data_IF_129550208033
#
_entry.id   IF_129550208033
#
_cell.length_a   1.000
_cell.length_b   1.000
_cell.length_c   1.000
_cell.angle_alpha   90.00
_cell.angle_beta   90.00
_cell.angle_gamma   90.00
#
_symmetry.space_group_name_H-M   'P 1'
#
loop_
_entity.id
_entity.type
_entity.pdbx_description
1 polymer ?
#
# COMPACT_ATOMS: atom_id res chain seq x y z
N UNK A 1 -17.33 17.51 13.00
CA UNK A 1 -16.62 17.01 12.09
C UNK A 1 -17.08 15.65 11.84
N UNK A 2 -17.95 15.80 10.36
CA UNK A 2 -19.06 14.76 10.10
C UNK A 2 -18.16 14.04 9.30
N UNK A 3 -18.45 12.80 8.66
CA UNK A 3 -17.55 11.87 7.91
C UNK A 3 -17.23 12.51 6.66
N UNK A 4 -17.85 13.03 5.98
CA UNK A 4 -17.59 13.86 4.81
C UNK A 4 -16.67 14.87 4.59
N UNK A 5 -16.79 15.25 5.83
CA UNK A 5 -15.83 16.90 6.40
C UNK A 5 -14.62 16.02 6.77
N UNK A 6 -14.92 14.91 7.90
CA UNK A 6 -13.24 14.51 7.59
C UNK A 6 -12.70 13.77 6.49
N UNK A 7 -13.38 13.53 5.83
CA UNK A 7 -12.62 12.99 4.21
C UNK A 7 -12.35 14.40 3.47
N UNK A 8 -13.25 15.04 3.62
CA UNK A 8 -12.15 16.74 2.75
C UNK A 8 -10.53 17.04 3.40
N UNK A 9 -10.74 16.94 4.30
CA UNK A 9 -9.90 17.01 6.10
C UNK A 9 -8.70 16.65 5.57
N UNK A 10 -8.79 15.28 5.37
CA UNK A 10 -7.70 13.94 4.95
C UNK A 10 -6.86 14.64 3.81
N UNK A 11 -7.92 14.68 2.92
CA UNK A 11 -7.71 14.78 1.47
C UNK A 11 -6.93 16.19 0.90
N UNK A 12 -7.47 17.02 2.19
CA UNK A 12 -7.00 18.52 1.69
C UNK A 12 -5.02 18.39 2.41
N UNK A 13 -4.74 17.42 3.22
CA UNK A 13 -3.24 17.45 3.85
C UNK A 13 -2.32 16.03 2.83
N UNK A 14 -1.28 17.34 2.39
CA UNK A 14 -0.67 16.79 1.50
C UNK A 14 -0.23 14.92 1.98
N UNK A 15 0.18 13.91 1.33
CA UNK A 15 0.82 12.97 1.92
C UNK A 15 1.42 12.00 1.04
N UNK A 16 2.46 12.51 0.15
CA UNK A 16 2.62 11.77 -0.74
C UNK A 16 3.73 10.61 0.26
N UNK A 17 3.52 9.52 -0.76
CA UNK A 17 4.71 8.29 0.21
C UNK A 17 6.46 9.23 0.64
N UNK A 18 6.63 9.00 1.86
CA UNK A 18 7.78 9.49 2.48
C UNK A 18 7.40 11.31 3.01
N UNK A 19 6.15 11.86 2.95
CA UNK A 19 6.00 13.21 3.33
C UNK A 19 4.56 13.12 4.08
N UNK A 20 4.42 11.82 4.85
CA UNK A 20 3.40 11.61 5.99
C UNK A 20 3.17 12.20 6.99
N UNK A 21 3.86 13.21 7.23
CA UNK A 21 4.44 13.98 8.82
C UNK A 21 3.12 14.74 9.24
N UNK A 22 2.66 15.86 8.10
CA UNK A 22 1.31 16.28 8.55
C UNK A 22 0.04 15.55 8.93
N UNK A 23 -0.09 14.47 7.80
CA UNK A 23 -1.50 13.84 8.32
C UNK A 23 -1.05 13.01 9.62
N UNK A 24 -0.20 12.80 9.83
CA UNK A 24 0.44 11.89 10.95
C UNK A 24 -0.25 12.41 12.50
N UNK A 25 0.19 13.89 12.17
CA UNK A 25 0.44 14.59 13.21
C UNK A 25 -1.56 14.98 13.51
N UNK A 26 -2.14 15.26 12.26
CA UNK A 26 -3.42 15.36 12.51
C UNK A 26 -4.28 13.87 13.20
N UNK A 27 -4.13 12.74 12.53
CA UNK A 27 -4.35 11.78 12.89
C UNK A 27 -4.45 11.53 14.33
N UNK A 28 -3.28 12.32 14.98
CA UNK A 28 -2.64 11.47 16.03
C UNK A 28 -3.50 12.54 17.32
N UNK A 29 -3.92 13.67 16.73
CA UNK A 29 -4.37 14.73 17.41
C UNK A 29 -5.89 14.67 17.41
N UNK A 30 -6.11 14.08 16.02
CA UNK A 30 -7.67 14.04 15.87
C UNK A 30 -8.23 12.52 16.90
N UNK A 31 -7.43 11.57 16.77
CA UNK A 31 -7.88 10.16 17.82
C UNK A 31 -7.91 10.33 19.16
N UNK A 32 -6.75 11.23 19.92
CA UNK A 32 -6.80 11.32 20.69
C UNK A 32 -7.94 12.43 21.13
N UNK A 33 -8.21 13.12 20.48
CA UNK A 33 -9.65 14.03 20.90
C UNK A 33 -10.51 13.53 20.81
N UNK A 34 -10.65 11.82 20.51
CA UNK A 34 -12.08 10.89 20.72
C UNK A 34 -11.65 9.89 22.08
N UNK A 35 -10.63 10.22 22.49
CA UNK A 35 -9.97 9.39 23.57
C UNK A 35 -9.80 7.92 23.33
N UNK A 36 -9.10 8.01 21.90
CA UNK A 36 -8.59 6.16 21.70
C UNK A 36 -7.42 6.46 21.93
N UNK A 37 -6.70 4.91 22.76
CA UNK A 37 -5.43 4.37 23.21
C UNK A 37 -4.51 5.14 21.99
N UNK A 38 -3.30 5.79 22.17
CA UNK A 38 -2.51 6.12 20.86
C UNK A 38 -1.08 5.18 21.04
N UNK A 39 -0.78 4.46 20.07
CA UNK A 39 0.54 4.11 19.94
C UNK A 39 1.43 4.55 18.77
N UNK A 40 2.08 5.57 18.64
CA UNK A 40 3.03 5.66 17.49
C UNK A 40 3.96 4.86 17.37
N UNK A 41 4.25 4.29 15.61
CA UNK A 41 5.22 2.78 15.45
C UNK A 41 6.34 4.03 14.36
N UNK A 42 7.60 4.21 15.54
CA UNK A 42 8.46 5.66 14.00
C UNK A 42 8.71 4.58 13.15
N UNK A 43 8.96 4.71 11.98
CA UNK A 43 9.46 3.91 10.77
C UNK A 43 11.00 4.28 10.22
N UNK A 44 10.89 5.96 10.54
CA UNK A 44 12.46 6.55 10.37
C UNK A 44 11.86 8.31 10.60
N UNK A 45 12.79 8.96 10.43
CA UNK A 45 13.05 10.73 10.96
C UNK A 45 11.50 11.54 10.67
N UNK A 46 10.33 11.25 9.37
CA UNK A 46 9.69 11.74 9.25
C UNK A 46 8.39 10.49 9.26
N UNK A 47 8.28 9.46 8.82
CA UNK A 47 7.37 8.24 8.91
C UNK A 47 7.18 8.12 10.03
N UNK A 48 5.71 7.45 10.51
CA UNK A 48 5.47 6.31 11.36
C UNK A 48 4.16 6.11 10.84
N UNK A 49 3.55 4.59 11.37
CA UNK A 49 2.39 4.04 11.77
C UNK A 49 1.55 4.66 12.68
N UNK A 50 0.31 4.96 12.86
CA UNK A 50 -0.81 4.80 14.03
C UNK A 50 -1.39 3.84 14.81
N UNK A 51 -1.67 3.47 15.59
CA UNK A 51 -2.41 2.18 16.29
C UNK A 51 -3.35 3.03 16.77
N UNK A 52 -4.69 2.75 16.97
CA UNK A 52 -5.40 3.45 17.85
C UNK A 52 -6.02 2.98 18.34
N UNK A 53 -6.67 2.23 19.28
CA UNK A 53 -7.39 1.01 20.24
C UNK A 53 -8.44 2.07 21.29
N UNK A 54 -9.44 1.15 21.08
CA UNK A 54 -10.72 1.12 21.94
C UNK A 54 -10.38 0.83 23.56
N UNK A 55 -9.49 -0.14 23.69
CA UNK A 55 -9.48 -0.63 24.97
C UNK A 55 -8.35 -1.41 24.48
N UNK A 56 -7.40 -2.50 25.55
CA UNK A 56 -6.45 -3.09 25.81
C UNK A 56 -5.94 -4.61 24.95
N UNK A 57 -7.23 -4.63 24.32
CA UNK A 57 -7.41 -6.32 23.82
C UNK A 57 -7.92 -5.89 22.38
N UNK A 58 -7.74 -5.37 21.27
CA UNK A 58 -8.34 -5.17 20.02
C UNK A 58 -8.33 -6.95 19.21
N UNK A 59 -9.73 -7.05 19.31
CA UNK A 59 -10.15 -8.77 18.39
C UNK A 59 -10.36 -8.14 16.95
N UNK A 60 -10.80 -7.26 16.38
CA UNK A 60 -10.69 -6.47 15.15
C UNK A 60 -9.79 -5.28 14.92
N UNK A 61 -9.16 -5.61 13.83
CA UNK A 61 -8.48 -4.18 13.57
C UNK A 61 -8.45 -3.91 11.77
N UNK A 62 -8.91 -2.73 11.95
CA UNK A 62 -8.97 -1.93 10.94
C UNK A 62 -7.94 -0.79 9.99
N UNK A 63 -7.51 -1.76 9.26
CA UNK A 63 -5.96 -1.43 8.64
C UNK A 63 -6.42 -0.60 7.30
N UNK A 64 -5.33 0.57 7.07
CA UNK A 64 -5.61 1.02 5.64
C UNK A 64 -4.30 2.01 5.67
N UNK A 65 -3.95 2.85 4.94
CA UNK A 65 -2.74 3.81 4.75
C UNK A 65 -3.04 5.01 4.44
N UNK A 66 -2.65 5.76 4.82
CA UNK A 66 -2.41 7.13 4.60
C UNK A 66 -1.84 7.77 3.71
N UNK A 67 -0.55 7.52 3.11
CA UNK A 67 0.07 7.54 2.29
C UNK A 67 -0.25 7.76 0.83
N UNK A 68 -0.48 8.21 -0.31
CA UNK A 68 -0.71 8.66 -1.65
C UNK A 68 -0.12 8.78 -2.82
N UNK A 69 -0.21 8.62 -3.92
CA UNK A 69 0.68 8.60 -4.96
C UNK A 69 1.26 10.09 -5.53
N UNK A 70 1.73 10.64 -5.71
CA UNK A 70 2.26 11.65 -6.90
C UNK A 70 1.19 11.91 -8.27
N UNK A 71 0.71 13.47 -8.50
CA UNK A 71 0.58 14.46 -7.82
C UNK A 71 -0.53 14.76 -7.45
N UNK A 72 -0.33 15.51 -5.42
CA UNK A 72 -1.00 16.18 -4.94
C UNK A 72 -2.30 16.71 -5.39
N UNK A 73 -3.53 16.76 -5.48
CA UNK A 73 -4.52 17.67 -5.67
C UNK A 73 -5.87 17.65 -4.43
N UNK A 74 -6.22 18.75 -4.25
CA UNK A 74 -6.61 19.48 -3.06
C UNK A 74 -8.17 18.78 -3.20
N UNK A 75 -9.28 18.70 -2.07
CA UNK A 75 -10.74 18.00 -2.35
C UNK A 75 -11.62 18.95 -2.90
N UNK A 76 -12.61 18.23 -3.40
CA UNK A 76 -13.41 19.21 -4.37
C UNK A 76 -14.97 18.30 -4.30
N UNK A 77 -15.55 18.80 -4.50
CA UNK A 77 -17.17 17.72 -4.21
C UNK A 77 -17.87 18.40 -5.31
N UNK A 78 -19.12 17.49 -5.70
CA UNK A 78 -20.40 17.44 -6.24
C UNK A 78 -21.30 16.85 -5.62
N UNK A 79 -22.95 17.09 -6.04
CA UNK A 79 -23.97 15.92 -5.54
C UNK A 79 -23.34 14.78 -4.97
N UNK A 80 -22.68 14.49 -6.04
CA UNK A 80 -22.23 12.98 -5.79
C UNK A 80 -21.42 11.99 -5.25
N UNK A 81 -19.70 12.71 -5.73
CA UNK A 81 -18.76 12.64 -5.55
C UNK A 81 -17.82 13.59 -4.49
N UNK A 82 -17.25 13.17 -3.97
CA UNK A 82 -15.55 13.96 -3.52
C UNK A 82 -14.10 13.33 -4.16
N UNK A 83 -14.09 14.66 -4.93
CA UNK A 83 -12.50 14.51 -5.59
C UNK A 83 -11.23 15.04 -4.85
N UNK A 84 -10.38 14.39 -5.04
CA UNK A 84 -8.72 14.55 -4.79
C UNK A 84 -8.04 13.61 -4.29
N UNK A 85 -6.67 13.79 -4.41
CA UNK A 85 -5.83 12.81 -4.22
C UNK A 85 -5.91 11.77 -3.20
N UNK A 86 -6.37 10.82 -3.38
CA UNK A 86 -6.64 9.88 -2.06
C UNK A 86 -7.92 9.94 -2.00
N UNK A 87 -9.05 10.46 -2.32
CA UNK A 87 -10.39 10.40 -1.93
C UNK A 87 -11.06 9.12 -2.04
N UNK A 88 -10.35 8.35 -3.35
CA UNK A 88 -11.03 6.96 -2.98
C UNK A 88 -9.91 5.85 -2.29
N UNK A 89 -8.46 6.81 -2.89
CA UNK A 89 -7.41 5.71 -2.25
C UNK A 89 -6.28 6.06 -1.37
N UNK A 90 -6.23 6.03 0.23
CA UNK A 90 -7.67 5.49 0.71
C UNK A 90 -7.68 6.73 1.79
N UNK A 91 -8.01 7.77 1.61
CA UNK A 91 -8.16 8.43 2.85
C UNK A 91 -9.63 8.38 2.73
N UNK A 92 -10.47 8.89 2.14
CA UNK A 92 -11.96 8.33 2.06
C UNK A 92 -12.58 7.29 2.84
N UNK A 93 -11.82 5.59 2.53
CA UNK A 93 -11.91 4.55 3.33
C UNK A 93 -11.65 4.99 4.78
N UNK A 94 -10.59 5.36 4.82
CA UNK A 94 -10.03 5.57 5.97
C UNK A 94 -10.78 6.44 7.29
N UNK A 95 -11.50 7.88 6.65
CA UNK A 95 -12.11 8.68 7.50
C UNK A 95 -13.63 7.72 7.56
N UNK A 96 -14.34 6.50 7.01
CA UNK A 96 -15.25 6.00 7.31
C UNK A 96 -14.65 4.75 7.97
N UNK A 97 -13.56 4.44 8.36
CA UNK A 97 -12.93 3.32 8.92
C UNK A 97 -12.77 3.96 10.65
N UNK A 98 -12.63 4.96 10.68
CA UNK A 98 -12.43 6.22 11.80
C UNK A 98 -13.37 6.20 12.32
N UNK A 99 -14.73 6.69 11.55
CA UNK A 99 -16.39 6.82 12.09
C UNK A 99 -16.58 5.48 12.62
N UNK A 100 -16.57 4.39 11.60
CA UNK A 100 -17.27 3.33 12.40
C UNK A 100 -16.57 2.77 13.77
N UNK A 101 -15.18 2.58 13.77
CA UNK A 101 -14.52 2.62 15.22
C UNK A 101 -14.72 3.36 16.08
N UNK A 102 -14.94 4.64 15.70
CA UNK A 102 -15.40 5.48 16.98
C UNK A 102 -17.30 5.54 17.26
N UNK A 103 -17.97 5.04 16.45
CA UNK A 103 -19.25 4.77 16.74
C UNK A 103 -18.99 3.22 17.56
N UNK A 104 -19.14 2.63 17.27
CA UNK A 104 -18.58 1.01 17.96
C UNK A 104 -17.89 1.44 19.23
N UNK A 105 -17.17 2.33 19.67
CA UNK A 105 -16.72 2.60 20.91
C UNK A 105 -17.63 3.25 21.62
N UNK A 106 -18.59 4.07 20.79
CA UNK A 106 -19.64 5.27 21.68
C UNK A 106 -20.68 4.19 21.86
N UNK A 107 -20.75 2.99 21.42
CA UNK A 107 -21.99 2.06 21.80
C UNK A 107 -21.23 0.75 23.07
N UNK A 108 -19.81 1.31 23.22
CA UNK A 108 -19.16 0.36 24.51
C UNK A 108 -18.17 -0.77 24.08
N UNK A 109 -18.25 -0.90 22.83
CA UNK A 109 -17.24 -1.94 22.12
C UNK A 109 -15.71 -1.55 22.22
N UNK A 110 -15.13 -2.29 23.37
CA UNK A 110 -13.58 -1.90 23.40
C UNK A 110 -12.76 -2.54 22.56
N UNK A 111 -13.16 -3.93 22.02
CA UNK A 111 -12.19 -4.48 21.05
C UNK A 111 -11.90 -4.59 19.85
N UNK A 112 -11.50 -3.35 19.42
CA UNK A 112 -11.96 -2.22 18.48
C UNK A 112 -10.05 -1.62 18.09
N UNK A 113 -9.80 -1.73 16.80
CA UNK A 113 -8.31 -0.80 16.72
C UNK A 113 -8.31 -0.34 15.42
N UNK A 114 -7.78 1.01 14.96
CA UNK A 114 -7.27 1.23 13.77
C UNK A 114 -5.87 1.43 13.48
N UNK A 115 -5.43 0.44 12.63
CA UNK A 115 -4.14 0.37 12.31
C UNK A 115 -3.70 1.32 10.95
N UNK A 116 -3.36 2.59 11.10
CA UNK A 116 -3.25 3.22 10.06
C UNK A 116 -1.43 3.60 9.81
N UNK A 117 -0.96 2.61 8.39
CA UNK A 117 0.32 2.56 7.75
C UNK A 117 0.98 3.81 7.11
N UNK A 118 2.50 3.86 6.66
CA UNK A 118 2.82 4.72 6.02
C UNK A 118 3.41 3.84 5.14
N UNK A 119 3.78 3.85 3.43
CA UNK A 119 4.17 3.74 2.46
C UNK A 119 3.97 2.38 1.60
N UNK A 120 2.99 2.51 1.82
CA UNK A 120 1.89 1.49 0.72
C UNK A 120 2.19 1.57 -0.45
N UNK A 121 1.91 2.68 -1.08
CA UNK A 121 2.18 2.96 -2.21
C UNK A 121 3.55 2.48 -3.12
N UNK A 122 4.53 2.01 -2.36
CA UNK A 122 5.84 2.16 -3.23
C UNK A 122 7.16 1.04 -2.09
N UNK A 123 6.94 0.74 -0.99
CA UNK A 123 7.99 0.19 -0.13
C UNK A 123 7.15 -0.88 0.76
N UNK A 124 6.01 -0.45 0.90
CA UNK A 124 5.19 -1.36 2.26
C UNK A 124 6.02 -1.33 3.27
N UNK A 125 6.52 0.10 3.68
CA UNK A 125 7.54 -0.46 5.38
C UNK A 125 7.07 -0.02 6.70
N UNK A 126 5.59 0.60 6.21
CA UNK A 126 4.81 0.47 7.28
C UNK A 126 4.12 -0.51 7.92
N UNK A 127 3.38 -1.35 6.72
CA UNK A 127 2.66 -2.19 6.97
C UNK A 127 3.74 -3.64 7.82
N UNK A 128 5.14 -3.62 7.00
CA UNK A 128 6.11 -5.15 7.11
C UNK A 128 6.64 -5.03 8.56
N UNK A 129 6.53 -3.36 9.39
CA UNK A 129 7.08 -2.88 10.52
C UNK A 129 5.80 -3.62 11.71
N UNK A 130 5.05 -3.05 11.48
CA UNK A 130 3.67 -3.34 12.15
C UNK A 130 3.60 -4.40 12.44
N UNK A 131 3.79 -5.84 12.18
CA UNK A 131 4.18 -7.19 12.49
C UNK A 131 5.15 -6.56 13.51
N UNK A 132 5.88 -6.17 13.81
CA UNK A 132 6.35 -6.17 15.17
C UNK A 132 5.72 -5.41 16.35
N UNK A 133 4.44 -4.77 16.26
CA UNK A 133 4.02 -4.30 17.50
C UNK A 133 3.47 -5.35 18.43
N UNK A 134 3.14 -6.74 17.62
CA UNK A 134 2.60 -8.12 18.56
C UNK A 134 1.50 -7.54 19.13
N UNK A 135 0.30 -6.44 18.23
CA UNK A 135 -0.79 -6.10 19.20
C UNK A 135 -2.20 -7.01 19.76
N UNK A 136 -1.95 -8.49 19.16
CA UNK A 136 -2.82 -9.46 19.41
C UNK A 136 -3.89 -8.97 18.40
N UNK A 137 -4.67 -9.83 17.41
CA UNK A 137 -5.98 -9.66 16.45
C UNK A 137 -6.37 -11.02 16.48
N UNK A 138 -7.35 -10.87 16.28
CA UNK A 138 -8.42 -12.56 16.09
C UNK A 138 -8.14 -12.16 14.02
N UNK A 139 -8.99 -10.70 14.07
CA UNK A 139 -9.18 -10.14 12.93
C UNK A 139 -8.70 -9.03 12.07
N UNK A 140 -8.47 -8.80 10.77
CA UNK A 140 -7.72 -7.47 10.67
C UNK A 140 -8.63 -7.38 9.36
N UNK A 141 -9.13 -6.34 8.97
CA UNK A 141 -9.78 -5.93 7.58
C UNK A 141 -8.84 -4.66 7.09
N UNK A 142 -8.55 -4.94 5.94
CA UNK A 142 -8.24 -4.45 4.84
C UNK A 142 -8.83 -2.83 4.10
N UNK A 143 -8.43 -2.13 4.41
CA UNK A 143 -9.34 -0.80 3.89
C UNK A 143 -8.88 -0.36 2.28
N UNK A 144 -8.78 -0.90 1.37
CA UNK A 144 -8.61 -0.62 -0.05
C UNK A 144 -9.92 -0.40 -0.80
N UNK A 145 -9.51 -0.18 -2.08
CA UNK A 145 -10.96 0.81 -2.97
C UNK A 145 -10.97 -0.79 -3.32
N UNK A 146 -12.52 -1.56 -3.07
CA UNK A 146 -12.84 -2.67 -3.46
C UNK A 146 -13.86 -2.55 -4.54
N UNK A 147 -14.62 -1.11 -4.38
CA UNK A 147 -16.15 -0.99 -4.54
C UNK A 147 -17.28 -2.01 -3.81
N UNK A 148 -17.34 -1.65 -2.56
CA UNK A 148 -17.26 -2.06 -0.86
C UNK A 148 -17.63 -3.90 -1.44
N UNK A 149 -16.97 -5.08 -2.33
CA UNK A 149 -17.06 -6.33 -2.61
C UNK A 149 -15.79 -6.63 -1.39
N UNK A 150 -15.91 -7.73 -0.64
CA UNK A 150 -14.88 -8.46 0.04
C UNK A 150 -13.87 -9.10 -1.02
N UNK A 151 -13.06 -8.93 -0.80
CA UNK A 151 -11.15 -9.42 -1.31
C UNK A 151 -11.33 -10.70 -0.09
N UNK A 152 -11.20 -11.61 -0.28
CA UNK A 152 -11.02 -12.93 0.18
C UNK A 152 -9.25 -13.29 0.43
N UNK A 153 -8.54 -12.87 -0.69
CA UNK A 153 -7.30 -12.87 -1.14
C UNK A 153 -6.49 -12.15 -2.02
N UNK A 154 -5.40 -12.19 -1.93
CA UNK A 154 -4.34 -11.30 -3.11
C UNK A 154 -3.42 -12.14 -3.43
N UNK A 155 -3.18 -12.09 -4.93
CA UNK A 155 -1.34 -12.89 -5.14
C UNK A 155 -0.59 -12.12 -4.49
N UNK A 156 0.45 -13.52 -4.27
CA UNK A 156 2.25 -12.84 -3.77
C UNK A 156 2.59 -12.38 -5.20
N UNK A 157 4.09 -11.40 -4.65
CA UNK A 157 4.59 -10.63 -6.20
C UNK A 157 5.81 -11.48 -5.86
N UNK A 158 6.47 -11.63 -6.59
CA UNK A 158 8.21 -12.17 -7.07
C UNK A 158 8.52 -11.58 -8.49
N UNK A 159 9.82 -10.55 -7.90
CA UNK A 159 10.30 -9.75 -9.01
C UNK A 159 11.83 -10.60 -8.92
N UNK A 160 12.37 -10.37 -10.24
CA UNK A 160 13.66 -10.76 -10.31
C UNK A 160 13.95 -10.08 -11.37
N UNK A 161 15.43 -10.07 -11.07
CA UNK A 161 16.50 -9.26 -12.30
C UNK A 161 17.44 -10.34 -12.74
N UNK A 162 16.98 -10.32 -14.09
CA UNK A 162 18.14 -11.09 -14.97
C UNK A 162 18.75 -10.34 -15.50
N UNK A 163 20.43 -10.83 -15.47
CA UNK A 163 21.12 -10.09 -16.11
C UNK A 163 21.98 -11.02 -17.17
N UNK A 164 22.19 -10.77 -18.19
CA UNK A 164 23.15 -11.70 -19.38
C UNK A 164 24.42 -11.07 -19.73
N UNK A 165 25.57 -11.56 -19.93
CA UNK A 165 26.54 -11.01 -19.60
C UNK A 165 27.09 -11.79 -21.84
N UNK A 166 27.26 -10.88 -22.44
CA UNK A 166 28.21 -10.98 -24.32
C UNK A 166 29.55 -10.68 -24.12
N UNK A 167 29.59 -10.63 -25.06
CA UNK A 167 31.14 -10.38 -25.79
C UNK A 167 30.67 -9.20 -26.89
N UNK A 168 31.31 -7.95 -26.99
CA UNK A 168 31.15 -6.99 -27.89
C UNK A 168 31.89 -7.44 -28.57
N UNK A 169 31.12 -7.25 -30.16
CA UNK A 169 31.91 -6.74 -31.63
C UNK A 169 31.15 -6.25 -32.56
N UNK A 170 32.08 -5.67 -33.70
CA UNK A 170 31.32 -4.98 -34.94
C UNK A 170 29.79 -5.88 -34.89
N UNK A 171 28.83 -4.80 -35.36
CA UNK A 171 27.64 -6.01 -35.89
C UNK A 171 27.96 -6.04 -37.49
N UNK A 172 28.73 -5.74 -38.35
CA UNK A 172 29.34 -6.63 -38.93
C UNK A 172 30.10 -8.24 -38.39
N UNK A 173 30.74 -7.97 -37.55
CA UNK A 173 31.34 -9.62 -37.39
C UNK A 173 30.61 -9.97 -36.40
N UNK A 174 29.28 -10.62 -36.38
CA UNK A 174 28.71 -10.93 -35.63
C UNK A 174 29.37 -12.22 -34.70
N UNK A 175 30.38 -13.05 -35.43
CA UNK A 175 30.71 -14.05 -34.98
C UNK A 175 31.86 -13.94 -33.99
N UNK A 176 32.03 -12.59 -34.11
CA UNK A 176 33.30 -11.84 -33.11
C UNK A 176 32.95 -11.97 -31.57
N UNK A 177 31.56 -11.79 -31.80
CA UNK A 177 31.17 -11.54 -30.56
C UNK A 177 30.08 -12.39 -29.79
N UNK A 178 29.18 -12.16 -28.54
CA UNK A 178 28.23 -12.67 -28.33
C UNK A 178 27.03 -11.62 -27.54
N UNK A 179 25.61 -11.96 -28.25
CA UNK A 179 25.05 -10.89 -27.86
C UNK A 179 24.28 -11.57 -26.68
N UNK A 180 24.38 -10.15 -25.55
CA UNK A 180 23.80 -10.41 -24.15
C UNK A 180 22.23 -10.55 -24.45
N UNK A 181 21.65 -9.51 -25.44
CA UNK A 181 19.92 -9.36 -25.62
C UNK A 181 19.85 -10.97 -25.91
N UNK A 182 20.54 -11.84 -26.83
CA UNK A 182 19.93 -13.30 -27.41
C UNK A 182 19.82 -14.10 -26.44
N UNK A 183 20.86 -13.99 -25.32
CA UNK A 183 21.08 -14.81 -24.38
C UNK A 183 19.67 -14.48 -23.37
N UNK A 184 19.36 -13.51 -23.36
CA UNK A 184 17.73 -12.89 -22.75
C UNK A 184 16.61 -12.97 -22.80
N UNK A 185 16.28 -13.48 -24.48
CA UNK A 185 15.58 -13.55 -25.18
C UNK A 185 15.02 -15.13 -24.90
N UNK A 186 16.11 -16.02 -25.03
CA UNK A 186 16.21 -17.29 -24.67
C UNK A 186 15.75 -17.68 -23.63
N UNK A 187 16.34 -17.34 -22.66
CA UNK A 187 15.46 -17.35 -21.09
C UNK A 187 14.21 -16.89 -20.95
N UNK A 188 13.92 -15.91 -21.08
CA UNK A 188 12.65 -15.44 -21.12
C UNK A 188 11.63 -16.12 -22.38
N UNK A 189 11.82 -16.88 -23.37
CA UNK A 189 10.79 -17.78 -23.70
C UNK A 189 10.97 -18.58 -23.16
N UNK A 190 11.67 -19.22 -22.48
CA UNK A 190 11.74 -20.47 -21.37
C UNK A 190 11.32 -20.18 -19.87
N UNK A 191 11.16 -18.84 -19.19
CA UNK A 191 10.13 -18.36 -18.32
C UNK A 191 9.11 -18.35 -18.88
N UNK A 192 8.48 -18.33 -19.87
CA UNK A 192 7.13 -18.03 -20.28
C UNK A 192 6.57 -18.95 -20.60
N UNK A 193 7.38 -20.13 -20.74
CA UNK A 193 6.73 -21.42 -21.32
C UNK A 193 6.49 -22.18 -19.67
N UNK A 194 6.86 -22.03 -18.55
CA UNK A 194 6.56 -22.54 -16.95
C UNK A 194 4.99 -22.40 -17.02
N UNK A 195 4.82 -23.69 -16.20
CA UNK A 195 3.60 -23.17 -15.35
C UNK A 195 3.61 -22.76 -14.07
N UNK A 196 3.17 -21.83 -13.84
CA UNK A 196 3.45 -20.85 -12.79
C UNK A 196 2.16 -21.30 -11.47
N UNK A 197 1.62 -22.46 -12.23
CA UNK A 197 0.41 -22.48 -11.47
C UNK A 197 -1.20 -21.99 -11.47
N UNK A 198 -2.55 -22.55 -11.03
CA UNK A 198 -3.31 -21.75 -10.60
C UNK A 198 -3.82 -21.85 -9.26
N UNK A 199 -4.50 -20.96 -8.51
CA UNK A 199 -5.03 -21.20 -7.49
C UNK A 199 -6.40 -21.29 -7.26
N UNK A 200 -7.53 -22.27 -6.61
CA UNK A 200 -8.96 -22.01 -6.46
C UNK A 200 -9.90 -20.87 -7.19
N UNK A 201 -8.97 -19.87 -6.18
CA UNK A 201 -9.52 -18.64 -5.95
C UNK A 201 -8.94 -17.32 -6.78
N UNK A 202 -7.61 -17.33 -6.61
CA UNK A 202 -7.02 -16.25 -7.60
C UNK A 202 -6.75 -16.75 -8.53
N UNK A 203 -7.33 -17.57 -9.26
CA UNK A 203 -6.81 -18.15 -10.83
C UNK A 203 -5.85 -18.17 -11.37
N UNK A 204 -5.17 -18.26 -12.28
CA UNK A 204 -3.62 -18.38 -12.54
C UNK A 204 -2.61 -17.16 -12.82
N UNK A 205 -1.57 -17.98 -11.77
CA UNK A 205 -0.47 -16.83 -12.03
C UNK A 205 -0.06 -16.15 -12.96
N UNK A 206 0.11 -14.56 -13.05
CA UNK A 206 0.49 -13.41 -14.13
C UNK A 206 2.17 -13.46 -14.52
N UNK A 207 2.12 -13.72 -14.95
CA UNK A 207 3.94 -13.41 -15.40
C UNK A 207 3.93 -11.51 -16.56
N UNK A 208 4.90 -11.24 -16.11
CA UNK A 208 5.01 -9.74 -16.63
C UNK A 208 6.57 -9.30 -16.79
N UNK A 209 6.72 -9.36 -18.16
CA UNK A 209 7.97 -9.02 -18.15
C UNK A 209 8.05 -7.46 -18.39
N UNK A 210 8.59 -6.37 -17.44
CA UNK A 210 8.39 -5.22 -17.33
C UNK A 210 9.19 -4.10 -18.05
N UNK A 211 10.72 -4.82 -18.24
CA UNK A 211 11.93 -3.93 -18.58
C UNK A 211 12.74 -5.27 -19.33
N UNK A 212 13.36 -4.59 -20.39
CA UNK A 212 14.48 -5.27 -20.81
C UNK A 212 15.01 -4.26 -21.80
N UNK A 213 16.63 -4.15 -21.53
CA UNK A 213 17.62 -3.51 -21.45
C UNK A 213 18.74 -3.90 -21.88
N UNK A 214 19.90 -3.12 -23.09
CA UNK A 214 20.43 -3.56 -23.82
C UNK A 214 21.62 -2.66 -23.52
N UNK A 215 22.81 -2.88 -22.58
CA UNK A 215 24.16 -1.47 -22.59
C UNK A 215 25.22 -2.26 -23.37
N UNK A 216 25.76 -1.23 -23.70
CA UNK A 216 27.11 -1.37 -24.75
C UNK A 216 28.27 -1.07 -23.16
N UNK A 217 29.30 -1.84 -23.27
CA UNK A 217 30.70 -1.91 -22.27
C UNK A 217 30.91 -0.60 -22.63
N UNK A 218 31.01 0.48 -21.45
CA UNK A 218 31.71 1.51 -21.44
C UNK A 218 33.27 1.36 -21.38
#
# INVERSE_FOLDING_TARGET
>A
MNLFELTKKLVNIPSVTGLEDEIADFLCSYLKSRNFDLKEQIIDKRRRNILATAGSAPRVILCTHMDTVPPHFSASEDEHYIYGRGACDAKGIMAAMIWSAQEMKEEGLTDIGLLIVVGEETDSTGAKMANSLKVGSDFIIFGEPTENKLGIAHKGIITFKITAKGKAAHSAFPQSGESAIEKLLDVLQRIRALDFGKDPVMGRSVLNIGTIEGVLPR
#
